data_IF_827967554219
#
_entry.id   IF_827967554219
#
_cell.length_a   1.000
_cell.length_b   1.000
_cell.length_c   1.000
_cell.angle_alpha   90.00
_cell.angle_beta   90.00
_cell.angle_gamma   90.00
#
_symmetry.space_group_name_H-M   'P 1'
#
loop_
_entity.id
_entity.type
_entity.pdbx_description
1 polymer ?
#
# COMPACT_ATOMS: atom_id res chain seq x y z
N UNK A 1 -77.48 -24.42 -35.57
CA UNK A 1 -76.64 -24.91 -36.94
C UNK A 1 -75.20 -24.98 -36.68
N UNK A 2 -74.69 -25.00 -36.34
CA UNK A 2 -73.66 -25.72 -37.11
C UNK A 2 -72.18 -24.63 -37.46
N UNK A 3 -70.82 -24.95 -37.42
CA UNK A 3 -70.10 -25.93 -37.22
C UNK A 3 -68.64 -25.04 -37.05
N UNK A 4 -68.06 -25.99 -35.72
CA UNK A 4 -66.55 -26.47 -36.09
C UNK A 4 -66.00 -26.18 -36.99
N UNK A 5 -64.87 -25.18 -36.91
CA UNK A 5 -63.71 -25.49 -37.61
C UNK A 5 -61.85 -25.25 -37.07
N UNK A 6 -61.33 -26.66 -36.62
CA UNK A 6 -59.72 -26.44 -35.86
C UNK A 6 -58.84 -25.69 -36.99
N UNK A 7 -58.21 -24.87 -36.33
CA UNK A 7 -57.19 -24.31 -36.49
C UNK A 7 -55.67 -24.66 -35.79
N UNK A 8 -54.61 -24.95 -36.31
CA UNK A 8 -53.57 -25.54 -35.33
C UNK A 8 -52.68 -24.59 -34.73
N UNK A 9 -52.36 -24.60 -33.19
CA UNK A 9 -51.77 -23.87 -32.61
C UNK A 9 -49.92 -24.22 -33.06
N UNK A 10 -48.93 -24.02 -34.07
CA UNK A 10 -47.92 -23.73 -33.83
C UNK A 10 -46.96 -23.04 -32.65
N UNK A 11 -46.57 -23.43 -31.63
CA UNK A 11 -45.52 -23.82 -30.59
C UNK A 11 -44.28 -23.22 -30.96
N UNK A 12 -43.50 -22.09 -31.83
CA UNK A 12 -42.75 -21.47 -31.90
C UNK A 12 -41.94 -21.40 -30.71
N UNK A 13 -41.43 -23.05 -29.90
CA UNK A 13 -40.19 -22.21 -28.77
C UNK A 13 -38.99 -21.42 -29.08
N UNK A 14 -39.53 -20.52 -28.31
CA UNK A 14 -38.13 -19.58 -28.85
C UNK A 14 -37.01 -20.21 -27.28
N UNK A 15 -35.74 -20.74 -28.29
CA UNK A 15 -34.78 -21.00 -26.81
C UNK A 15 -33.68 -19.66 -26.82
N UNK A 16 -34.71 -19.01 -25.88
CA UNK A 16 -33.65 -18.29 -24.89
C UNK A 16 -32.31 -18.73 -24.35
N UNK A 17 -30.99 -18.77 -24.63
CA UNK A 17 -29.83 -19.32 -24.69
C UNK A 17 -29.65 -17.41 -23.80
N UNK A 18 -29.63 -17.78 -22.19
CA UNK A 18 -29.12 -17.04 -21.33
C UNK A 18 -27.67 -16.81 -21.26
N UNK A 19 -27.61 -16.41 -22.05
CA UNK A 19 -25.89 -15.63 -22.21
C UNK A 19 -25.73 -15.12 -20.25
N UNK A 20 -25.07 -15.91 -19.26
CA UNK A 20 -24.50 -15.10 -17.98
C UNK A 20 -23.54 -14.24 -18.50
N UNK A 21 -23.73 -13.36 -18.86
CA UNK A 21 -23.20 -12.31 -19.02
C UNK A 21 -22.65 -11.71 -17.60
N UNK A 22 -20.79 -12.30 -17.45
CA UNK A 22 -20.85 -11.79 -15.75
C UNK A 22 -21.06 -9.85 -15.71
N UNK A 23 -21.65 -9.34 -15.17
CA UNK A 23 -21.93 -8.01 -15.43
C UNK A 23 -20.65 -7.15 -14.89
N UNK A 24 -20.33 -6.43 -15.98
CA UNK A 24 -18.84 -5.37 -16.37
C UNK A 24 -18.71 -4.70 -15.11
N UNK A 25 -19.29 -4.40 -13.83
CA UNK A 25 -19.45 -4.42 -13.01
C UNK A 25 -18.53 -5.28 -12.13
N UNK A 26 -18.84 -6.51 -12.10
CA UNK A 26 -18.27 -7.44 -11.29
C UNK A 26 -16.42 -7.67 -11.32
N UNK A 27 -16.20 -7.40 -12.82
CA UNK A 27 -14.96 -6.87 -13.13
C UNK A 27 -14.17 -5.91 -13.07
N UNK A 28 -15.07 -4.40 -13.05
CA UNK A 28 -14.08 -3.51 -12.20
C UNK A 28 -13.97 -3.46 -10.65
N UNK A 29 -14.50 -3.99 -10.08
CA UNK A 29 -14.81 -4.57 -8.91
C UNK A 29 -13.14 -5.42 -8.11
N UNK A 30 -13.60 -6.48 -9.00
CA UNK A 30 -12.26 -7.31 -8.87
C UNK A 30 -10.54 -6.34 -8.88
N UNK A 31 -10.84 -5.94 -10.30
CA UNK A 31 -9.77 -5.09 -10.55
C UNK A 31 -9.01 -3.73 -9.51
N UNK A 32 -10.21 -3.28 -8.48
CA UNK A 32 -10.41 -2.29 -7.73
C UNK A 32 -9.84 -3.18 -7.01
N UNK A 33 -10.22 -4.45 -6.25
CA UNK A 33 -9.65 -5.00 -5.17
C UNK A 33 -8.33 -5.34 -5.06
N UNK A 34 -7.58 -5.61 -6.45
CA UNK A 34 -6.31 -5.56 -6.36
C UNK A 34 -5.12 -4.88 -6.42
N UNK A 35 -5.82 -3.45 -6.64
CA UNK A 35 -5.04 -2.09 -7.13
C UNK A 35 -4.64 -1.87 -4.91
N UNK A 36 -6.08 -1.93 -4.02
CA UNK A 36 -6.26 -1.99 -3.21
C UNK A 36 -5.19 -2.81 -2.04
N UNK A 37 -5.29 -4.03 -2.82
CA UNK A 37 -4.36 -5.04 -2.23
C UNK A 37 -3.02 -5.05 -2.25
N UNK A 38 -2.60 -4.70 -3.55
CA UNK A 38 -1.52 -3.95 -4.40
C UNK A 38 -0.86 -3.01 -3.18
N UNK A 39 -1.67 -2.12 -3.29
CA UNK A 39 -1.47 -0.94 -2.58
C UNK A 39 -0.64 -1.05 -1.11
N UNK A 40 -1.86 -1.46 -0.15
CA UNK A 40 -1.62 -2.36 0.88
C UNK A 40 -0.52 -3.01 1.40
N UNK A 41 -0.53 -4.15 0.82
CA UNK A 41 0.96 -4.91 0.85
C UNK A 41 2.77 -4.02 0.62
N UNK A 42 2.40 -2.95 -0.43
CA UNK A 42 3.61 -2.77 -0.85
C UNK A 42 4.19 -1.58 0.65
N UNK A 43 2.99 -0.58 0.69
CA UNK A 43 2.83 0.33 1.79
C UNK A 43 3.10 -0.69 3.63
N UNK A 44 2.54 -1.77 3.60
CA UNK A 44 3.06 -2.17 4.70
C UNK A 44 4.63 -2.80 4.79
N UNK A 45 4.89 -3.44 3.24
CA UNK A 45 6.32 -4.00 3.92
C UNK A 45 7.05 -2.67 3.43
N UNK A 46 7.00 -1.65 2.88
CA UNK A 46 7.92 -0.58 2.87
C UNK A 46 8.22 0.51 3.98
N UNK A 47 7.19 0.20 4.92
CA UNK A 47 6.71 1.30 5.70
C UNK A 47 7.28 0.46 7.12
N UNK A 48 6.90 -0.84 7.02
CA UNK A 48 7.60 -1.92 7.84
C UNK A 48 9.18 -1.68 7.57
N UNK A 49 10.08 -1.68 7.11
CA UNK A 49 11.00 -1.49 7.34
C UNK A 49 11.62 -0.22 7.76
N UNK A 50 10.50 1.12 7.22
CA UNK A 50 11.12 2.50 7.65
C UNK A 50 11.05 2.61 9.24
N UNK A 51 10.30 1.40 9.39
CA UNK A 51 9.77 1.46 10.79
C UNK A 51 11.03 0.68 11.97
N UNK A 52 11.04 -0.61 11.37
CA UNK A 52 12.36 -1.17 11.79
C UNK A 52 13.59 -0.26 12.00
N UNK A 53 13.63 0.23 10.82
CA UNK A 53 15.12 1.07 11.15
C UNK A 53 15.19 2.43 11.62
N UNK A 54 13.83 2.92 12.05
CA UNK A 54 13.68 3.52 12.95
C UNK A 54 13.65 3.53 14.22
N UNK A 55 13.22 2.39 14.97
CA UNK A 55 13.40 1.57 15.94
C UNK A 55 14.88 1.23 16.65
N UNK A 56 15.71 0.81 15.41
CA UNK A 56 17.09 0.84 15.67
C UNK A 56 17.85 2.25 15.85
N UNK A 57 17.30 3.30 15.01
CA UNK A 57 18.03 4.92 15.25
C UNK A 57 17.65 5.50 16.62
N UNK A 58 16.42 4.90 17.09
CA UNK A 58 16.50 5.78 18.51
C UNK A 58 17.35 4.71 19.50
N UNK A 59 18.00 3.80 19.30
CA UNK A 59 19.02 3.08 20.06
C UNK A 59 20.21 3.64 19.95
N UNK A 60 20.61 3.33 18.61
CA UNK A 60 21.89 3.63 17.84
C UNK A 60 22.31 4.78 17.37
N UNK A 61 21.31 5.60 17.07
CA UNK A 61 21.32 7.53 16.47
C UNK A 61 22.60 7.71 17.37
N UNK A 62 23.23 8.73 16.80
CA UNK A 62 24.05 9.74 17.28
C UNK A 62 23.23 11.15 17.48
N UNK A 63 23.05 11.21 16.24
CA UNK A 63 22.51 12.93 16.09
C UNK A 63 21.07 12.87 16.37
N UNK A 64 20.94 13.83 16.98
CA UNK A 64 19.96 14.41 17.72
C UNK A 64 18.60 14.85 16.25
N UNK A 65 18.90 15.08 15.57
CA UNK A 65 18.32 15.11 14.84
C UNK A 65 17.85 13.97 14.01
N UNK A 66 18.65 12.82 14.18
CA UNK A 66 18.51 11.23 13.40
C UNK A 66 16.79 11.02 14.86
N UNK A 67 17.70 10.75 15.89
CA UNK A 67 16.76 10.15 16.87
C UNK A 67 14.97 10.91 16.87
N UNK A 68 15.05 12.58 16.54
CA UNK A 68 14.01 13.09 16.43
C UNK A 68 13.06 12.81 14.99
N UNK A 69 13.50 12.63 14.54
CA UNK A 69 13.05 11.67 12.76
C UNK A 69 12.87 10.52 12.93
N UNK A 70 13.53 9.68 13.67
CA UNK A 70 13.29 8.48 13.94
C UNK A 70 12.21 8.25 14.71
N UNK A 71 11.97 9.15 15.98
CA UNK A 71 10.72 9.30 17.21
C UNK A 71 9.11 9.62 15.93
N UNK A 72 9.01 10.13 15.33
CA UNK A 72 8.18 10.55 14.18
C UNK A 72 7.78 9.34 13.54
N UNK A 73 9.20 9.16 12.44
CA UNK A 73 8.58 7.84 11.70
C UNK A 73 8.16 6.15 12.63
N UNK A 74 8.47 6.13 13.76
CA UNK A 74 8.02 4.92 14.67
C UNK A 74 6.62 5.58 14.91
N UNK A 75 6.09 6.41 15.42
CA UNK A 75 4.72 6.74 15.80
C UNK A 75 3.76 6.82 14.43
N UNK A 76 4.12 7.37 13.00
CA UNK A 76 3.74 7.24 11.77
C UNK A 76 3.87 5.68 11.55
N UNK A 77 4.46 4.97 11.21
CA UNK A 77 4.86 4.11 10.76
C UNK A 77 3.81 2.79 11.36
N UNK A 78 3.36 2.87 13.05
CA UNK A 78 2.81 2.18 13.61
C UNK A 78 1.12 2.79 13.38
N UNK A 79 1.16 3.81 13.19
CA UNK A 79 -0.81 3.91 13.12
C UNK A 79 -1.02 3.92 11.49
N UNK A 80 0.16 4.00 10.34
CA UNK A 80 -0.23 3.48 9.08
C UNK A 80 -0.68 1.85 9.20
N UNK A 81 0.24 1.50 9.44
CA UNK A 81 0.15 -0.21 9.65
C UNK A 81 -1.11 -0.59 10.58
N UNK A 82 -1.69 -0.15 11.73
CA UNK A 82 -3.05 -0.39 11.94
C UNK A 82 -3.62 0.01 11.34
N UNK A 83 -3.72 1.38 10.54
CA UNK A 83 -5.15 1.33 9.77
C UNK A 83 -5.33 0.88 8.83
N UNK A 84 -3.76 0.41 8.07
CA UNK A 84 -4.24 -0.12 6.80
C UNK A 84 -4.37 -2.19 7.32
N UNK A 85 -4.01 -2.60 8.31
CA UNK A 85 -4.51 -3.76 8.41
C UNK A 85 -6.35 -4.30 9.40
N UNK A 86 -6.36 -3.02 10.34
CA UNK A 86 -7.82 -3.33 10.49
C UNK A 86 -8.53 -3.29 9.44
N UNK A 87 -8.20 -2.11 8.55
CA UNK A 87 -9.43 -1.60 7.16
C UNK A 87 -9.34 -2.22 6.14
N UNK A 88 -8.30 -3.54 5.93
CA UNK A 88 -7.93 -4.68 4.81
C UNK A 88 -8.01 -5.32 5.86
N UNK A 89 -7.95 -5.94 6.90
CA UNK A 89 -7.72 -7.44 7.57
C UNK A 89 -6.79 -7.96 7.18
N UNK A 90 -5.48 -7.65 6.94
CA UNK A 90 -3.96 -7.84 6.69
C UNK A 90 -3.21 -8.06 7.71
N UNK A 91 -2.47 -9.19 7.84
CA UNK A 91 -1.06 -8.68 8.16
C UNK A 91 0.39 -8.38 7.96
N UNK A 92 0.44 -7.50 8.29
CA UNK A 92 2.05 -6.94 7.54
C UNK A 92 3.47 -8.34 7.22
N UNK A 93 3.60 -8.20 5.88
CA UNK A 93 4.26 -9.62 5.38
C UNK A 93 5.53 -8.98 6.38
N UNK A 94 6.50 -10.66 6.16
CA UNK A 94 7.41 -10.62 6.99
C UNK A 94 9.03 -9.87 5.95
N UNK A 95 9.78 -9.77 6.79
CA UNK A 95 11.39 -9.17 5.92
C UNK A 95 11.56 -10.10 5.12
N UNK A 96 11.51 -9.18 4.12
CA UNK A 96 12.25 -10.31 2.92
C UNK A 96 14.34 -10.11 2.76
N UNK A 97 14.25 -10.88 1.57
CA UNK A 97 15.82 -10.77 1.47
C UNK A 97 16.49 -8.92 1.29
N UNK A 98 15.75 -8.53 0.92
CA UNK A 98 16.30 -6.80 0.81
C UNK A 98 16.08 -6.00 2.11
N UNK A 99 15.10 -6.35 3.00
CA UNK A 99 14.65 -5.84 4.32
C UNK A 99 15.97 -5.97 4.88
N UNK A 100 16.15 -7.93 4.94
CA UNK A 100 16.91 -8.18 5.96
C UNK A 100 18.52 -7.87 5.85
N UNK A 101 18.70 -7.18 4.37
CA UNK A 101 20.18 -6.86 4.23
C UNK A 101 19.95 -5.25 4.72
N UNK A 102 19.44 -4.32 4.45
CA UNK A 102 19.22 -3.36 4.86
C UNK A 102 19.66 -3.06 6.86
N UNK A 103 18.98 -4.07 7.19
CA UNK A 103 18.85 -4.40 8.50
C UNK A 103 20.48 -4.66 9.13
N UNK A 104 21.34 -5.90 8.21
CA UNK A 104 22.01 -6.23 8.36
C UNK A 104 23.13 -5.08 8.50
N UNK A 105 23.41 -4.50 7.47
CA UNK A 105 24.09 -3.39 7.58
C UNK A 105 23.95 -1.95 8.28
N UNK A 106 22.90 -1.68 9.07
CA UNK A 106 22.91 -0.64 10.15
C UNK A 106 23.13 -1.87 11.48
N UNK A 107 22.98 -2.86 11.63
CA UNK A 107 23.20 -3.50 12.20
C UNK A 107 24.88 -3.43 12.61
N UNK A 108 25.75 -3.37 11.49
CA UNK A 108 26.87 -3.10 11.44
C UNK A 108 27.77 -2.23 11.46
N UNK A 109 27.10 -1.14 11.40
CA UNK A 109 26.96 0.39 11.48
C UNK A 109 27.35 1.15 13.01
N UNK A 110 27.50 2.20 12.76
CA UNK A 110 27.91 2.62 14.48
C UNK A 110 28.02 4.56 14.55
N UNK A 111 28.14 5.01 15.28
CA UNK A 111 27.89 6.27 15.44
C UNK A 111 27.32 7.03 14.10
N UNK A 112 28.90 8.05 13.56
CA UNK A 112 28.08 9.08 12.56
C UNK A 112 27.92 8.09 11.13
N UNK A 113 28.71 6.68 11.34
CA UNK A 113 28.26 5.71 9.33
C UNK A 113 26.89 5.07 9.68
N UNK A 114 26.12 4.89 11.02
CA UNK A 114 25.21 4.43 11.33
C UNK A 114 24.12 5.54 10.87
N UNK A 115 24.22 7.16 11.49
CA UNK A 115 23.56 7.83 11.14
C UNK A 115 23.59 8.13 9.44
N UNK A 116 24.09 8.27 8.86
CA UNK A 116 24.28 7.99 7.11
C UNK A 116 23.75 7.18 6.37
N UNK A 117 23.76 6.05 7.06
CA UNK A 117 23.92 5.07 6.54
C UNK A 117 21.76 4.06 6.58
N UNK A 118 21.37 4.64 7.70
CA UNK A 118 20.28 5.62 8.30
C UNK A 118 19.36 6.28 7.08
N UNK A 119 20.26 7.58 7.39
CA UNK A 119 19.13 8.70 6.41
C UNK A 119 19.19 8.08 5.27
N UNK A 120 20.31 7.58 4.43
CA UNK A 120 20.30 7.00 2.69
C UNK A 120 18.84 6.08 3.07
N UNK A 121 18.71 4.89 3.76
CA UNK A 121 17.84 3.92 3.94
C UNK A 121 16.63 4.53 4.16
N UNK A 122 16.21 5.61 4.77
CA UNK A 122 15.07 6.33 4.73
C UNK A 122 15.04 6.76 4.02
N UNK A 123 15.34 7.70 2.96
CA UNK A 123 15.47 8.69 1.73
C UNK A 123 14.95 7.35 0.64
N UNK A 124 15.97 6.07 0.43
CA UNK A 124 15.40 5.37 -0.87
C UNK A 124 14.18 4.51 -0.08
N UNK A 125 13.71 4.63 0.67
CA UNK A 125 11.96 3.74 1.45
C UNK A 125 11.26 5.00 1.09
N UNK A 126 11.65 6.27 1.42
CA UNK A 126 10.21 7.56 1.10
C UNK A 126 10.08 7.67 0.00
N UNK A 127 10.98 7.27 -1.16
CA UNK A 127 10.99 7.21 -2.51
C UNK A 127 10.27 6.22 -3.30
N UNK A 128 10.37 5.26 -2.87
CA UNK A 128 9.67 4.41 -3.17
C UNK A 128 8.02 3.97 -2.07
N UNK A 129 7.69 4.56 -1.49
CA UNK A 129 6.60 4.93 0.00
C UNK A 129 5.94 5.96 -1.02
N UNK A 130 6.57 7.21 -1.57
CA UNK A 130 5.95 8.46 -3.21
C UNK A 130 5.67 7.16 -3.80
N UNK A 131 6.08 6.29 -4.97
CA UNK A 131 5.88 5.88 -5.86
C UNK A 131 4.79 5.07 -5.71
N UNK A 132 4.77 4.54 -4.56
CA UNK A 132 3.72 3.52 -4.19
C UNK A 132 2.25 4.22 -3.78
N UNK A 133 2.32 5.30 -3.28
CA UNK A 133 0.94 6.30 -2.99
C UNK A 133 0.57 7.19 -4.36
N UNK A 134 1.43 7.30 -5.00
CA UNK A 134 1.17 8.20 -6.58
C UNK A 134 0.77 7.04 -7.67
N UNK A 135 1.18 5.60 -7.57
CA UNK A 135 0.37 4.54 -8.44
C UNK A 135 -1.14 4.47 -8.05
N UNK A 136 -1.10 4.01 -6.54
CA UNK A 136 -2.48 4.01 -6.28
C UNK A 136 -3.46 5.52 -6.51
N UNK A 137 -2.72 6.55 -6.13
CA UNK A 137 -3.48 7.73 -6.57
C UNK A 137 -4.46 8.11 -7.46
N UNK A 138 -3.25 7.14 -8.91
CA UNK A 138 -3.89 7.33 -10.46
C UNK A 138 -4.72 6.40 -10.68
N UNK A 139 -4.69 5.24 -9.96
CA UNK A 139 -5.91 4.00 -10.38
C UNK A 139 -6.37 3.19 -9.18
N UNK A 140 -6.24 3.74 -7.75
CA UNK A 140 -7.16 3.28 -7.21
C UNK A 140 -8.46 4.02 -6.82
N UNK A 141 -9.33 3.47 -6.25
CA UNK A 141 -11.06 3.75 -6.37
C UNK A 141 -11.44 3.99 -5.11
N UNK A 142 -10.98 2.90 -4.25
CA UNK A 142 -11.54 2.59 -2.78
C UNK A 142 -11.28 4.22 -2.10
N UNK A 143 -12.01 5.29 -1.55
CA UNK A 143 -11.95 6.45 -1.12
C UNK A 143 -11.48 6.37 0.03
N UNK A 144 -11.87 5.91 1.49
CA UNK A 144 -11.43 5.82 2.40
C UNK A 144 -9.48 5.28 2.01
N UNK A 145 -9.26 4.69 1.24
CA UNK A 145 -7.82 4.05 1.74
C UNK A 145 -7.11 5.27 0.44
N UNK A 146 -7.54 5.76 -0.50
CA UNK A 146 -7.16 7.51 -1.25
C UNK A 146 -7.05 8.20 -0.14
N UNK A 147 -8.21 8.82 0.54
CA UNK A 147 -7.87 9.83 1.45
C UNK A 147 -6.12 9.34 2.43
N UNK A 148 -6.50 8.22 3.03
CA UNK A 148 -5.00 7.63 3.26
C UNK A 148 -3.78 7.65 2.55
N UNK A 149 -3.70 7.45 1.37
CA UNK A 149 -2.82 7.69 0.33
C UNK A 149 -1.99 9.34 -0.31
N UNK A 150 -3.64 10.48 0.43
CA UNK A 150 -3.12 11.95 0.02
C UNK A 150 -2.14 12.25 1.19
N UNK A 151 -2.70 11.83 2.25
CA UNK A 151 -1.60 12.26 3.74
C UNK A 151 -0.48 11.83 3.56
N UNK A 152 -0.38 10.42 3.27
CA UNK A 152 0.73 9.59 3.71
C UNK A 152 1.57 10.50 2.15
N UNK A 153 1.26 10.48 1.38
CA UNK A 153 1.80 11.05 0.00
C UNK A 153 2.51 13.10 1.09
N UNK A 154 1.56 13.56 1.44
CA UNK A 154 1.75 14.45 2.00
C UNK A 154 3.31 14.85 2.70
N UNK A 155 3.03 13.77 3.82
CA UNK A 155 4.34 13.46 4.66
C UNK A 155 5.27 13.11 4.34
N UNK A 156 5.34 11.51 2.93
CA UNK A 156 6.65 11.47 2.52
C UNK A 156 7.13 12.67 1.74
N UNK A 157 6.77 13.84 1.06
CA UNK A 157 7.58 14.67 0.86
C UNK A 157 8.04 15.50 1.76
N UNK A 158 7.50 16.27 3.06
CA UNK A 158 8.42 16.57 3.60
C UNK A 158 9.49 15.29 4.45
N UNK A 159 9.09 14.15 4.87
CA UNK A 159 10.19 13.42 4.94
C UNK A 159 11.40 13.61 4.33
N UNK A 160 11.54 13.44 3.00
CA UNK A 160 12.26 13.62 1.69
C UNK A 160 13.17 15.03 2.14
N UNK A 161 12.54 16.34 2.13
CA UNK A 161 13.17 16.79 2.88
C UNK A 161 13.69 17.44 3.76
N UNK A 162 13.06 16.95 4.78
CA UNK A 162 13.75 16.69 6.19
C UNK A 162 15.19 16.09 6.18
N UNK A 163 15.29 15.24 5.42
CA UNK A 163 15.92 13.57 5.16
C UNK A 163 17.37 14.38 3.99
N UNK A 164 16.91 15.00 3.41
CA UNK A 164 17.50 15.79 2.65
C UNK A 164 18.59 16.55 3.02
N UNK A 165 17.95 17.66 4.28
CA UNK A 165 18.93 18.37 5.17
C UNK A 165 20.10 17.19 5.98
N UNK A 166 19.53 16.19 6.69
CA UNK A 166 20.37 15.77 7.22
C UNK A 166 21.74 15.02 6.74
N UNK A 167 21.33 14.66 5.08
CA UNK A 167 22.29 14.38 4.13
C UNK A 167 23.35 15.19 4.30
N UNK A 168 23.80 16.69 4.16
CA UNK A 168 24.34 17.75 3.54
C UNK A 168 25.39 17.91 5.04
#
# INVERSE_FOLDING_TARGET
MNRRELGGALLLGAFATAGAGVPMAAWAQAATGDAERTHAMETLRTGGLALMTSQLALQKGRSAAVKEFAGFEVAEQTTIAQIISESKNMTPPPPGAMEQEVMARLNDASGRAFDRAYVAAQIDGHQRLLQIQEAYLANGRDMPTRHVAMLARGQITEHLTLLGKMRA
#
